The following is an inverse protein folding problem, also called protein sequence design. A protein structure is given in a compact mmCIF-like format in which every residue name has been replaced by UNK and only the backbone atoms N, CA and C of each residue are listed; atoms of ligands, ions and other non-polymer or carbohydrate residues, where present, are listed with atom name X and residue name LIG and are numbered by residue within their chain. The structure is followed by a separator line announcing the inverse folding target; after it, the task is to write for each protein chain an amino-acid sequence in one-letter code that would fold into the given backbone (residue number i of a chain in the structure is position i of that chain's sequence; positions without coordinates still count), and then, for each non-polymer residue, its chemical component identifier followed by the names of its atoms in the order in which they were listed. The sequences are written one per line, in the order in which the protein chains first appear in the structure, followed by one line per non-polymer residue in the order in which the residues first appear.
data_IF_701370964757
#
_entry.id   IF_701370964757
#
_cell.length_a   1.000
_cell.length_b   1.000
_cell.length_c   1.000
_cell.angle_alpha   90.00
_cell.angle_beta   90.00
_cell.angle_gamma   90.00
#
_symmetry.space_group_name_H-M   'P 1'
#
loop_
_entity.id
_entity.type
_entity.pdbx_description
1 polymer ?
#
# COMPACT_ATOMS: atom_id res chain seq x y z
N UNK A 1 -4.75 9.34 0.21
CA UNK A 1 -3.41 9.17 0.59
C UNK A 1 -3.25 8.53 1.92
N UNK A 2 -2.63 7.36 1.66
CA UNK A 2 -2.41 6.35 2.73
C UNK A 2 -1.40 5.82 2.80
N UNK A 3 -0.07 6.01 3.82
CA UNK A 3 0.98 5.55 4.25
C UNK A 3 1.18 4.46 5.36
N UNK A 4 1.69 3.21 4.68
CA UNK A 4 2.29 2.72 5.85
C UNK A 4 3.18 1.28 5.53
N UNK A 5 4.60 1.58 5.85
CA UNK A 5 5.32 0.17 7.05
C UNK A 5 6.38 0.84 7.58
N UNK A 6 6.90 -0.13 8.80
CA UNK A 6 7.93 -0.32 9.14
C UNK A 6 8.36 -0.95 9.77
N UNK A 7 9.32 -1.95 9.89
CA UNK A 7 9.77 -3.11 9.95
C UNK A 7 9.69 -3.10 11.64
N UNK A 8 9.12 -4.46 11.84
CA UNK A 8 9.51 -5.03 13.45
C UNK A 8 8.94 -4.83 14.40
N UNK A 9 7.74 -5.87 14.77
CA UNK A 9 7.10 -5.69 15.64
C UNK A 9 5.63 -4.79 16.46
N UNK A 10 4.60 -5.50 16.77
CA UNK A 10 3.68 -4.70 16.89
C UNK A 10 3.66 -3.82 18.10
N UNK A 11 2.90 -2.90 18.24
CA UNK A 11 3.30 -1.74 18.90
C UNK A 11 4.49 -1.13 18.60
N UNK A 12 5.03 -0.55 18.33
CA UNK A 12 6.27 0.47 18.22
C UNK A 12 6.01 1.56 17.75
N UNK A 13 6.63 2.83 18.47
CA UNK A 13 6.42 4.33 17.84
C UNK A 13 6.27 4.71 16.63
N UNK A 14 6.45 4.45 15.46
CA UNK A 14 6.87 4.28 14.49
C UNK A 14 5.77 4.56 13.08
N UNK A 15 4.58 4.19 13.96
CA UNK A 15 3.34 4.34 13.06
C UNK A 15 3.36 5.59 13.81
N UNK A 16 4.23 6.53 13.40
CA UNK A 16 3.28 8.07 14.12
C UNK A 16 2.82 9.22 13.34
N UNK A 17 2.41 8.82 11.72
CA UNK A 17 1.96 9.56 10.40
C UNK A 17 1.56 8.95 9.63
N UNK A 18 0.06 8.66 9.64
CA UNK A 18 -0.77 8.41 8.86
C UNK A 18 -1.39 10.09 8.44
N UNK A 19 -0.91 10.18 7.01
CA UNK A 19 -1.64 11.42 6.39
C UNK A 19 -2.55 10.57 5.79
N UNK A 20 -3.99 11.33 6.40
CA UNK A 20 -5.13 10.84 5.86
C UNK A 20 -5.44 11.79 4.81
N UNK A 21 -5.80 11.12 3.17
CA UNK A 21 -7.00 12.14 2.57
C UNK A 21 -7.90 12.45 3.38
N UNK A 22 -9.20 13.26 3.30
CA UNK A 22 -9.93 13.41 4.45
C UNK A 22 -11.53 12.85 4.47
N UNK A 23 -11.16 11.26 3.33
CA UNK A 23 -12.21 10.21 3.61
C UNK A 23 -11.90 9.69 4.69
N UNK A 24 -13.74 9.11 5.48
CA UNK A 24 -13.50 8.27 6.33
C UNK A 24 -13.54 6.66 5.91
N UNK A 25 -13.44 5.60 6.22
CA UNK A 25 -13.60 4.25 6.14
C UNK A 25 -15.00 3.62 5.89
N UNK A 26 -15.12 3.99 7.27
CA UNK A 26 -16.49 3.28 7.73
C UNK A 26 -17.51 3.54 6.96
N UNK A 27 -18.73 2.94 6.87
CA UNK A 27 -19.95 3.17 6.12
C UNK A 27 -20.16 3.32 4.68
N UNK A 28 -18.42 3.37 3.96
CA UNK A 28 -18.43 3.44 2.50
C UNK A 28 -18.65 1.62 1.62
N UNK A 29 -18.76 1.10 0.79
CA UNK A 29 -18.74 0.41 -0.02
C UNK A 29 -17.44 0.32 -0.73
N UNK A 30 -17.10 -0.79 -1.39
CA UNK A 30 -15.80 -1.14 -1.65
C UNK A 30 -15.13 -0.19 -2.81
N UNK A 31 -16.34 0.20 -3.59
CA UNK A 31 -16.20 1.08 -4.55
C UNK A 31 -15.60 2.53 -4.32
N UNK A 32 -15.81 3.00 -3.05
CA UNK A 32 -15.63 4.09 -2.62
C UNK A 32 -13.99 3.76 -2.36
N UNK A 33 -13.04 4.67 -3.39
CA UNK A 33 -11.52 4.75 -3.58
C UNK A 33 -10.93 5.05 -2.00
N UNK A 34 -11.74 5.83 -1.28
CA UNK A 34 -11.18 6.38 0.13
C UNK A 34 -11.15 5.43 0.54
N UNK A 35 -11.17 4.16 0.62
CA UNK A 35 -11.44 2.91 1.36
C UNK A 35 -10.14 2.10 0.47
N UNK A 36 -10.82 1.64 -0.40
CA UNK A 36 -10.03 0.69 -1.27
C UNK A 36 -9.11 0.92 -1.60
N UNK A 37 -8.53 2.23 -1.82
CA UNK A 37 -6.87 2.75 -2.42
C UNK A 37 -6.12 2.90 -1.13
N UNK A 38 -7.28 2.77 0.50
CA UNK A 38 -6.32 3.28 1.45
C UNK A 38 -5.50 1.82 1.74
N UNK A 39 -6.40 0.65 1.58
CA UNK A 39 -5.65 -0.74 1.83
C UNK A 39 -5.18 -1.38 0.53
N UNK A 40 -4.98 -0.71 -0.25
CA UNK A 40 -4.00 -0.60 -1.45
C UNK A 40 -2.53 0.16 -1.44
N UNK A 41 -2.79 1.06 -0.68
CA UNK A 41 -1.47 1.84 -0.50
C UNK A 41 -0.78 1.32 0.76
N UNK A 42 -1.89 0.80 1.70
CA UNK A 42 -1.41 0.26 2.51
C UNK A 42 -0.66 -1.38 2.78
N UNK A 43 -1.22 -2.70 1.74
CA UNK A 43 -0.77 -3.72 1.38
C UNK A 43 0.71 -2.95 0.35
N UNK A 44 0.70 -2.22 -0.64
CA UNK A 44 1.91 -2.10 -1.25
C UNK A 44 3.45 -1.40 -0.37
N UNK A 45 3.07 -0.76 0.60
CA UNK A 45 3.85 -0.05 1.33
C UNK A 45 4.56 -1.27 2.16
N UNK A 46 3.41 -1.91 2.61
CA UNK A 46 3.73 -3.18 3.57
C UNK A 46 4.93 -4.55 3.00
N UNK A 47 4.53 -4.37 1.61
CA UNK A 47 5.29 -5.09 0.36
C UNK A 47 6.70 -4.86 0.24
N UNK A 48 6.65 -3.42 0.01
CA UNK A 48 7.97 -2.35 -0.31
C UNK A 48 8.81 -2.88 0.72
N UNK A 49 8.59 -2.69 2.46
CA UNK A 49 9.47 -2.33 3.14
C UNK A 49 9.51 -4.43 3.76
N UNK A 50 8.82 -5.25 3.42
CA UNK A 50 8.91 -6.72 3.47
C UNK A 50 9.69 -6.93 2.50
N UNK A 51 9.96 -6.57 1.14
CA UNK A 51 11.00 -6.76 0.22
C UNK A 51 12.22 -5.86 0.55
N UNK A 52 12.57 -5.52 1.49
CA UNK A 52 13.77 -4.88 1.96
C UNK A 52 14.45 -3.53 1.07
N UNK A 53 13.64 -3.15 0.27
CA UNK A 53 13.60 -2.12 -0.51
C UNK A 53 13.69 -0.37 -0.03
N UNK A 54 13.15 -0.40 1.58
CA UNK A 54 12.91 0.90 2.35
C UNK A 54 12.69 0.37 3.91
N UNK A 55 13.55 0.88 4.43
CA UNK A 55 12.81 0.61 6.11
C UNK A 55 11.57 1.27 6.66
N UNK A 56 11.93 2.64 5.99
CA UNK A 56 10.63 3.62 5.96
C UNK A 56 9.81 3.90 3.95
N UNK A 57 8.67 3.82 4.34
CA UNK A 57 8.27 3.98 2.94
C UNK A 57 6.64 4.61 2.86
N UNK A 58 6.73 5.71 1.80
CA UNK A 58 5.44 6.20 2.26
C UNK A 58 4.34 5.87 0.16
N UNK A 59 3.66 5.87 0.57
CA UNK A 59 2.69 6.16 -1.02
C UNK A 59 1.73 6.88 -0.74
N UNK A 60 1.32 7.75 -2.12
CA UNK A 60 0.55 8.76 -2.26
C UNK A 60 -0.34 8.22 -3.43
N UNK A 61 -1.87 8.17 -3.54
CA UNK A 61 -2.45 8.27 -4.53
C UNK A 61 -3.55 9.05 -4.64
N UNK A 62 -3.74 9.16 -5.76
CA UNK A 62 -4.64 10.34 -6.16
C UNK A 62 -5.77 9.94 -7.21
N UNK A 63 -7.02 10.33 -7.20
CA UNK A 63 -8.15 10.07 -8.48
C UNK A 63 -8.82 11.03 -8.66
N UNK A 64 -9.09 11.05 -9.65
CA UNK A 64 -10.32 11.92 -9.98
C UNK A 64 -11.81 11.25 -10.51
N UNK A 65 -12.86 11.70 -10.03
CA UNK A 65 -14.10 10.77 -10.12
C UNK A 65 -14.18 10.90 -11.56
N UNK A 66 -14.92 9.28 -11.93
CA UNK A 66 -15.03 8.62 -12.69
C UNK A 66 -13.41 8.06 -13.80
N UNK A 67 -12.58 8.29 -12.94
CA UNK A 67 -11.13 7.91 -13.67
C UNK A 67 -11.09 6.15 -12.76
N UNK A 68 -10.86 5.30 -13.51
CA UNK A 68 -10.48 4.17 -13.29
C UNK A 68 -8.56 4.30 -12.83
N UNK A 69 -7.70 4.64 -13.09
CA UNK A 69 -6.91 4.67 -13.31
C UNK A 69 -6.14 6.38 -12.15
N UNK A 70 -5.21 6.09 -11.05
CA UNK A 70 -5.09 6.94 -10.07
C UNK A 70 -4.23 7.93 -11.43
N UNK A 71 -4.73 9.51 -10.99
CA UNK A 71 -3.57 10.61 -11.69
C UNK A 71 -2.88 10.61 -11.45
N UNK A 72 -1.87 10.37 -9.98
CA UNK A 72 -1.07 10.19 -9.27
C UNK A 72 -0.57 9.31 -8.64
N UNK A 73 0.76 8.95 -8.45
CA UNK A 73 1.21 7.70 -7.60
C UNK A 73 2.78 8.75 -7.02
N UNK A 74 2.91 8.77 -6.19
CA UNK A 74 3.75 9.40 -5.34
C UNK A 74 4.57 9.01 -4.26
N UNK A 75 6.00 8.38 -4.59
CA UNK A 75 6.35 7.66 -3.30
C UNK A 75 7.83 8.59 -2.81
N UNK A 76 8.34 7.94 -1.62
CA UNK A 76 8.83 8.91 -0.91
C UNK A 76 9.47 7.42 -0.03
N UNK A 77 10.79 7.33 0.44
CA UNK A 77 11.61 6.80 1.01
C UNK A 77 12.18 7.06 2.41
N UNK A 78 12.26 9.14 2.08
CA UNK A 78 12.90 9.25 3.09
C UNK A 78 14.59 8.96 3.62
N UNK A 79 14.78 8.85 2.46
CA UNK A 79 16.28 8.49 2.07
C UNK A 79 16.57 6.91 3.08
N UNK A 80 15.68 6.04 3.19
CA UNK A 80 15.92 5.06 3.42
C UNK A 80 16.02 3.75 2.61
N UNK A 81 15.46 4.23 0.97
CA UNK A 81 15.69 3.07 0.07
C UNK A 81 16.94 2.90 0.10
N UNK A 82 16.87 1.23 -0.62
CA UNK A 82 18.10 0.63 -1.33
C UNK A 82 18.20 1.04 -2.67
N UNK A 83 17.66 1.44 -3.39
CA UNK A 83 16.96 1.64 -4.66
C UNK A 83 16.45 3.03 -4.84
N UNK A 84 16.83 4.08 -5.92
CA UNK A 84 15.99 4.92 -6.09
C UNK A 84 14.24 4.97 -6.01
N UNK A 85 13.67 6.26 -5.17
CA UNK A 85 12.37 5.81 -5.40
C UNK A 85 11.80 5.86 -6.59
N UNK A 86 12.28 6.30 -7.99
CA UNK A 86 11.28 6.34 -8.68
C UNK A 86 11.91 4.80 -9.80
N UNK A 87 12.55 4.15 -9.31
CA UNK A 87 12.65 2.42 -9.34
C UNK A 87 11.43 1.90 -8.79
N UNK A 88 11.26 2.45 -7.04
CA UNK A 88 10.56 1.82 -6.41
C UNK A 88 8.82 1.78 -6.97
N UNK A 89 8.81 3.17 -7.64
CA UNK A 89 7.53 3.48 -8.34
C UNK A 89 7.03 2.58 -9.66
N UNK A 90 8.34 2.48 -10.14
CA UNK A 90 8.02 1.62 -11.30
C UNK A 90 7.73 0.31 -11.15
N UNK A 91 8.43 -0.04 -10.72
CA UNK A 91 8.37 -1.53 -9.53
C UNK A 91 6.70 -2.28 -9.41
N UNK A 92 6.70 -0.69 -8.46
CA UNK A 92 5.28 -0.85 -7.67
C UNK A 92 3.98 -0.56 -8.90
N UNK A 93 4.31 -0.08 -10.01
CA UNK A 93 3.19 0.26 -11.48
C UNK A 93 3.40 -0.98 -12.30
N UNK A 94 4.41 -1.98 -12.13
CA UNK A 94 4.75 -3.21 -13.23
C UNK A 94 3.58 -4.00 -12.47
N UNK A 95 3.80 -4.31 -10.97
CA UNK A 95 3.55 -5.54 -9.93
C UNK A 95 2.49 -5.11 -9.32
N UNK A 96 1.38 -4.07 -9.68
CA UNK A 96 0.23 -3.59 -8.88
C UNK A 96 -0.60 -2.77 -9.82
N UNK A 97 -1.59 -3.53 -10.04
CA UNK A 97 -2.99 -2.55 -10.43
C UNK A 97 -3.77 -1.85 -9.47
N UNK A 98 -3.79 -0.73 -9.32
CA UNK A 98 -4.63 0.38 -8.46
C UNK A 98 -5.88 0.92 -8.84
N UNK A 99 -6.39 0.15 -10.00
CA UNK A 99 -7.56 0.56 -10.38
C UNK A 99 -8.88 -0.04 -9.48
N UNK A 100 -9.89 0.88 -9.17
CA UNK A 100 -10.64 0.22 -7.82
C UNK A 100 -11.51 -1.13 -8.10
N UNK A 101 -11.68 -1.75 -9.47
CA UNK A 101 -12.20 -2.93 -9.55
C UNK A 101 -10.92 -3.83 -9.25
N UNK A 102 -9.78 -3.40 -9.68
CA UNK A 102 -8.88 -4.89 -10.00
C UNK A 102 -8.24 -4.80 -8.15
N UNK A 103 -8.20 -3.90 -7.17
CA UNK A 103 -7.98 -3.21 -5.62
C UNK A 103 -8.93 -4.34 -5.04
N UNK A 104 -10.47 -4.35 -5.68
CA UNK A 104 -11.73 -5.00 -5.30
C UNK A 104 -11.72 -6.42 -5.04
N UNK A 105 -10.97 -6.88 -6.75
CA UNK A 105 -10.88 -8.42 -6.92
C UNK A 105 -9.77 -9.00 -6.34
N UNK A 106 -8.81 -8.38 -5.74
CA UNK A 106 -6.92 -8.99 -5.26
C UNK A 106 -7.53 -9.04 -4.02
N UNK A 107 -8.20 -7.95 -2.78
CA UNK A 107 -8.52 -8.20 -1.67
C UNK A 107 -9.83 -9.10 -1.25
N UNK A 108 -11.08 -9.15 -2.42
CA UNK A 108 -12.08 -10.30 -2.05
C UNK A 108 -12.80 -8.66 -1.35
N UNK A 109 -12.93 -7.52 -1.40
CA UNK A 109 -13.85 -6.88 -0.65
C UNK A 109 -15.21 -6.77 -0.55
N UNK A 110 -15.76 -7.34 -1.69
CA UNK A 110 -17.30 -7.87 -1.79
C UNK A 110 -17.41 -8.75 -0.89
N UNK A 111 -17.47 -8.72 0.62
CA UNK A 111 -17.89 -9.86 1.37
C UNK A 111 -18.24 -9.26 2.73
N UNK A 112 -18.83 -9.98 4.11
CA UNK A 112 -18.93 -8.54 5.09
C UNK A 112 -17.94 -8.86 6.14
N UNK A 113 -16.82 -7.97 5.81
CA UNK A 113 -15.70 -8.05 6.46
C UNK A 113 -14.87 -7.03 7.38
N UNK A 114 -15.97 -5.85 7.37
CA UNK A 114 -15.51 -4.77 7.34
C UNK A 114 -16.09 -3.93 9.46
N UNK A 115 -17.18 -5.22 9.80
CA UNK A 115 -17.48 -4.59 11.21
C UNK A 115 -16.16 -4.67 11.74
N UNK A 116 -15.56 -5.58 12.04
CA UNK A 116 -14.24 -5.97 12.59
C UNK A 116 -12.82 -4.60 12.81
N UNK A 117 -13.44 -3.96 11.74
CA UNK A 117 -12.37 -2.53 10.74
C UNK A 117 -12.39 -1.34 11.94
N UNK A 118 -14.53 -1.14 11.93
CA UNK A 118 -14.20 -0.44 12.82
C UNK A 118 -13.67 -0.28 13.85
N UNK A 119 -12.96 -0.68 14.64
CA UNK A 119 -12.79 -0.66 16.16
C UNK A 119 -11.12 -0.96 16.45
N UNK A 120 -10.54 -0.36 16.87
CA UNK A 120 -8.81 -1.14 17.28
C UNK A 120 -7.88 -0.96 15.70
N UNK A 121 -8.55 0.29 15.01
CA UNK A 121 -7.90 0.20 13.44
C UNK A 121 -7.93 -0.38 12.10
N UNK A 122 -7.91 0.13 11.28
CA UNK A 122 -7.75 -0.66 9.80
C UNK A 122 -6.46 -1.30 9.43
N UNK A 123 -5.24 -1.36 9.86
CA UNK A 123 -4.37 -1.85 9.79
C UNK A 123 -2.77 -2.33 10.73
N UNK A 124 -2.42 -2.70 10.90
CA UNK A 124 -1.35 -3.67 11.35
C UNK A 124 -2.52 -4.66 12.23
N UNK A 125 -2.86 -5.71 11.29
CA UNK A 125 -3.83 -6.31 11.89
C UNK A 125 -4.28 -7.87 10.61
N UNK A 126 -3.04 -9.11 11.42
CA UNK A 126 -2.73 -10.29 10.42
C UNK A 126 -4.26 -10.45 9.41
N UNK A 127 -5.54 -10.44 9.90
CA UNK A 127 -6.52 -11.24 9.87
C UNK A 127 -7.01 -10.29 8.40
N UNK A 128 -7.12 -9.39 7.79
CA UNK A 128 -6.75 -8.82 6.60
C UNK A 128 -6.25 -8.98 5.41
N UNK A 129 -6.87 -9.28 4.51
CA UNK A 129 -6.39 -9.17 2.82
C UNK A 129 -4.91 -8.26 2.60
N UNK A 130 -5.13 -6.68 3.25
CA UNK A 130 -4.37 -5.73 2.79
C UNK A 130 -3.02 -5.91 3.38
N UNK A 131 -2.96 -6.92 4.78
CA UNK A 131 -1.81 -6.96 5.56
C UNK A 131 -0.87 -8.27 4.79
N UNK A 132 -0.81 -9.05 3.86
CA UNK A 132 0.03 -9.86 3.13
C UNK A 132 0.87 -8.89 2.67
N UNK A 133 1.91 -9.30 3.07
CA UNK A 133 3.51 -9.90 2.27
C UNK A 133 3.60 -10.26 0.83
N UNK A 134 2.60 -10.94 0.50
CA UNK A 134 3.11 -11.94 -0.90
C UNK A 134 3.29 -11.28 -2.17
N UNK A 135 3.42 -9.65 -2.11
CA UNK A 135 4.12 -9.44 -3.20
C UNK A 135 5.85 -9.12 -2.91
N UNK A 136 6.06 -9.12 -1.72
CA UNK A 136 7.47 -8.39 -1.04
C UNK A 136 8.09 -9.45 -1.97
N UNK A 137 8.44 -10.76 -2.27
CA UNK A 137 9.21 -11.54 -3.09
C UNK A 137 9.53 -11.22 -4.28
N UNK A 138 8.52 -10.57 -5.05
CA UNK A 138 8.06 -10.30 -6.22
C UNK A 138 8.90 -9.23 -6.25
N UNK A 139 8.79 -8.18 -6.14
CA UNK A 139 9.73 -6.88 -6.07
C UNK A 139 11.00 -6.71 -5.48
N UNK A 140 11.42 -7.75 -4.57
CA UNK A 140 13.18 -8.22 -4.15
C UNK A 140 13.25 -8.72 -5.15
N UNK A 141 12.97 -9.54 -6.01
CA UNK A 141 13.19 -10.40 -6.85
C UNK A 141 13.12 -9.25 -8.21
N UNK A 142 12.67 -8.38 -8.58
CA UNK A 142 12.66 -7.57 -9.65
C UNK A 142 13.88 -6.37 -9.43
N UNK A 143 13.88 -6.32 -8.13
CA UNK A 143 14.74 -5.19 -7.93
C UNK A 143 16.40 -5.63 -7.93
N UNK A 144 16.52 -6.80 -7.68
CA UNK A 144 17.76 -7.56 -8.27
C UNK A 144 18.06 -8.00 -9.18
N UNK A 145 17.49 -8.43 -10.08
CA UNK A 145 17.11 -8.41 -11.47
C UNK A 145 17.67 -7.09 -12.36
N UNK A 146 17.79 -6.06 -11.97
CA UNK A 146 18.27 -4.68 -12.62
C UNK A 146 19.60 -4.84 -12.15
N UNK A 147 20.15 -5.13 -10.89
CA UNK A 147 21.39 -4.77 -10.73
C UNK A 147 22.65 -5.41 -11.09
N UNK A 148 22.38 -6.47 -12.07
CA UNK A 148 23.81 -6.94 -12.38
C UNK A 148 24.03 -7.13 -14.03
N UNK A 149 23.58 -5.37 -14.68
CA UNK A 149 24.56 -4.75 -15.79
C UNK A 149 24.23 -3.61 -15.72
N UNK A 150 25.43 -3.42 -15.21
CA UNK A 150 26.52 -2.26 -15.53
C UNK A 150 27.67 -2.07 -14.57
#
# INVERSE_FOLDING_TARGET
MIRPAVGGQWLDSTTKYLVNGTGAFSGKDATKVDRSAAYAARYVAKNVVAAGLAERFEVQLAYVIGGAQPISLNVETFGTGTVADETIRKLIEEHFDFRPGAIIDRFKLRRPLYRQTASYGHFGRPDFPWEATDLAPTLAKAAGARGALA
#
